data_IF_080922735137
#
_entry.id   IF_080922735137
#
_cell.length_a   1.000
_cell.length_b   1.000
_cell.length_c   1.000
_cell.angle_alpha   90.00
_cell.angle_beta   90.00
_cell.angle_gamma   90.00
#
_symmetry.space_group_name_H-M   'P 1'
#
loop_
_entity.id
_entity.type
_entity.pdbx_description
1 polymer ?
#
# COMPACT_ATOMS: atom_id res chain seq x y z
N UNK A 1 28.10 2.01 -12.79
CA UNK A 1 27.66 1.25 -12.01
C UNK A 1 27.21 1.61 -10.21
N UNK A 2 27.87 2.79 -10.36
CA UNK A 2 27.68 3.61 -9.63
C UNK A 2 26.65 4.50 -8.72
N UNK A 3 25.77 5.16 -9.93
CA UNK A 3 24.77 6.24 -9.41
C UNK A 3 23.62 5.12 -9.63
N UNK A 4 23.69 3.75 -10.05
CA UNK A 4 22.70 2.28 -9.07
C UNK A 4 22.56 2.62 -7.91
N UNK A 5 23.82 2.41 -7.23
CA UNK A 5 24.23 1.95 -6.19
C UNK A 5 23.81 2.95 -5.06
N UNK A 6 23.99 4.39 -5.18
CA UNK A 6 23.82 5.56 -4.80
C UNK A 6 22.32 5.94 -4.77
N UNK A 7 21.56 5.98 -5.96
CA UNK A 7 19.75 5.58 -6.06
C UNK A 7 19.48 4.57 -5.00
N UNK A 8 20.08 2.94 -4.92
CA UNK A 8 19.59 1.87 -4.14
C UNK A 8 19.59 2.74 -2.78
N UNK A 9 20.97 3.17 -1.84
CA UNK A 9 20.67 3.40 -1.12
C UNK A 9 19.96 4.44 -0.73
N UNK A 10 19.51 5.61 -1.49
CA UNK A 10 19.18 6.25 -1.21
C UNK A 10 17.44 6.29 -0.70
N UNK A 11 16.78 4.78 -1.22
CA UNK A 11 15.96 3.59 -1.28
C UNK A 11 14.66 4.94 -1.67
N UNK A 12 14.63 5.17 -3.34
CA UNK A 12 13.41 6.06 -3.55
C UNK A 12 12.07 5.06 -3.82
N UNK A 13 10.95 6.25 -3.42
CA UNK A 13 9.89 5.34 -3.31
C UNK A 13 9.11 4.22 -4.01
N UNK A 14 8.89 3.60 -3.63
CA UNK A 14 8.38 2.24 -4.72
C UNK A 14 6.93 2.41 -4.85
N UNK A 15 6.39 2.26 -6.26
CA UNK A 15 5.38 1.40 -6.85
C UNK A 15 4.19 2.67 -6.85
N UNK A 16 3.19 2.67 -7.30
CA UNK A 16 2.27 3.97 -7.59
C UNK A 16 1.85 4.88 -5.84
N UNK A 17 2.09 5.79 -6.52
CA UNK A 17 1.76 6.96 -5.31
C UNK A 17 0.44 7.30 -5.17
N UNK A 18 -0.58 7.70 -4.11
CA UNK A 18 -1.82 8.16 -4.08
C UNK A 18 -1.90 9.34 -5.02
N UNK A 19 -3.23 9.50 -5.92
CA UNK A 19 -3.40 11.06 -6.52
C UNK A 19 -3.58 12.25 -5.90
N UNK A 20 -3.66 13.59 -6.36
CA UNK A 20 -3.66 14.25 -5.65
C UNK A 20 -4.91 14.68 -5.52
N UNK A 21 -5.41 14.38 -6.14
CA UNK A 21 -7.17 14.35 -5.63
C UNK A 21 -7.72 13.54 -4.76
N UNK A 22 -7.40 12.05 -4.42
CA UNK A 22 -7.11 11.44 -3.43
C UNK A 22 -6.50 11.94 -2.49
N UNK A 23 -5.71 12.61 -2.26
CA UNK A 23 -4.60 13.57 -1.27
C UNK A 23 -5.75 14.46 -0.72
N UNK A 24 -6.31 15.35 -1.41
CA UNK A 24 -6.82 16.54 -1.25
C UNK A 24 -8.29 16.37 -0.50
N UNK A 25 -8.97 15.12 -1.01
CA UNK A 25 -10.20 14.94 -0.91
C UNK A 25 -10.17 13.76 0.45
N UNK A 26 -8.66 13.47 0.85
CA UNK A 26 -8.23 12.69 2.58
C UNK A 26 -7.82 13.70 3.18
N UNK A 27 -7.76 15.09 2.72
CA UNK A 27 -7.86 16.08 3.84
C UNK A 27 -8.92 16.97 4.49
N UNK A 28 -9.74 16.96 3.19
CA UNK A 28 -11.13 17.53 3.55
C UNK A 28 -11.78 16.78 4.28
N UNK A 29 -12.04 15.36 3.89
CA UNK A 29 -12.99 14.55 4.94
C UNK A 29 -12.10 14.15 6.37
N UNK A 30 -10.84 14.25 6.58
CA UNK A 30 -10.24 14.38 7.93
C UNK A 30 -8.80 15.37 8.16
N UNK A 31 -9.18 16.21 9.12
CA UNK A 31 -7.98 17.26 9.06
C UNK A 31 -7.14 16.60 9.94
N UNK A 32 -5.63 16.92 9.11
CA UNK A 32 -4.56 16.70 9.33
C UNK A 32 -3.95 17.71 10.76
N UNK A 33 -3.32 16.35 11.90
CA UNK A 33 -2.58 17.39 12.81
C UNK A 33 -1.74 17.95 12.39
N UNK A 34 -1.56 19.31 13.43
CA UNK A 34 -0.69 20.15 12.95
C UNK A 34 1.11 19.93 12.49
N UNK A 35 1.53 19.15 13.08
CA UNK A 35 2.69 18.59 12.78
C UNK A 35 2.64 18.15 11.19
N UNK A 36 1.86 17.03 10.55
CA UNK A 36 1.54 16.62 9.43
C UNK A 36 1.34 18.28 8.53
N UNK A 37 0.92 18.58 8.69
CA UNK A 37 0.55 20.08 7.56
C UNK A 37 2.20 20.66 7.73
N UNK A 38 2.73 20.62 9.02
CA UNK A 38 4.14 21.64 8.92
C UNK A 38 5.03 20.43 8.03
N UNK A 39 5.12 19.44 8.73
CA UNK A 39 6.15 18.38 7.74
C UNK A 39 5.49 18.37 6.53
N UNK A 40 4.35 18.38 5.95
CA UNK A 40 4.01 18.20 4.29
C UNK A 40 4.21 19.40 3.71
N UNK A 41 4.49 20.77 4.31
CA UNK A 41 4.94 22.54 3.72
C UNK A 41 6.63 21.77 3.75
N UNK A 42 6.97 21.48 4.88
CA UNK A 42 8.33 21.67 4.87
C UNK A 42 8.85 20.55 3.80
N UNK A 43 7.95 19.11 3.41
CA UNK A 43 8.66 18.30 2.29
C UNK A 43 8.30 19.22 0.81
N UNK A 44 7.31 19.91 1.06
CA UNK A 44 7.13 20.48 -0.17
C UNK A 44 8.47 21.55 -0.80
N UNK A 45 8.88 21.78 0.58
CA UNK A 45 9.95 23.04 -0.35
C UNK A 45 10.96 22.26 -1.34
N UNK A 46 11.56 20.74 -1.03
CA UNK A 46 12.32 20.61 -1.66
C UNK A 46 12.13 20.49 -3.33
N UNK A 47 10.95 19.62 -3.91
CA UNK A 47 10.69 19.22 -5.13
C UNK A 47 10.10 21.00 -5.96
N UNK A 48 9.66 21.73 -4.74
CA UNK A 48 9.32 22.96 -5.66
C UNK A 48 10.99 23.79 -5.86
N UNK A 49 11.89 23.95 -4.89
CA UNK A 49 12.99 24.20 -5.14
C UNK A 49 13.15 23.70 -6.41
N UNK A 50 13.58 22.38 -6.45
CA UNK A 50 14.06 21.50 -7.68
C UNK A 50 13.57 21.87 -9.32
N UNK A 51 12.19 22.11 -9.04
CA UNK A 51 11.36 22.37 -10.16
C UNK A 51 11.83 24.25 -10.56
N UNK A 52 12.01 25.28 -9.39
CA UNK A 52 12.19 26.75 -9.49
C UNK A 52 14.08 26.38 -9.94
N UNK A 53 14.69 25.85 -9.33
CA UNK A 53 15.85 25.49 -10.77
C UNK A 53 15.69 25.13 -11.56
N UNK A 54 14.93 24.06 -11.77
CA UNK A 54 14.91 23.94 -13.45
C UNK A 54 14.60 24.30 -14.27
N UNK A 55 13.17 25.38 -13.98
CA UNK A 55 13.10 25.99 -14.94
C UNK A 55 14.00 27.77 -14.99
N UNK A 56 14.40 27.74 -13.84
CA UNK A 56 15.50 28.80 -13.76
C UNK A 56 16.41 28.46 -14.69
N UNK A 57 17.07 27.19 -15.09
CA UNK A 57 18.16 26.57 -15.75
C UNK A 57 17.28 26.53 -17.46
N UNK A 58 16.21 25.82 -17.34
CA UNK A 58 15.34 26.23 -18.72
C UNK A 58 15.31 27.99 -19.41
N UNK A 59 15.16 28.70 -18.64
CA UNK A 59 15.07 30.10 -19.18
C UNK A 59 16.42 30.32 -19.16
N UNK A 60 17.10 30.18 -18.26
CA UNK A 60 18.88 30.69 -19.16
C UNK A 60 19.46 30.17 -19.73
N UNK A 61 18.82 28.64 -20.43
CA UNK A 61 19.71 28.11 -21.38
C UNK A 61 18.55 28.29 -22.82
N UNK A 62 17.30 28.92 -22.76
CA UNK A 62 16.63 29.34 -23.77
C UNK A 62 17.61 30.82 -24.42
N UNK A 63 17.82 32.19 -23.14
CA UNK A 63 18.02 32.89 -23.80
C UNK A 63 19.78 33.17 -23.66
N UNK A 64 20.28 32.26 -23.27
CA UNK A 64 21.83 32.31 -23.86
C UNK A 64 22.26 31.80 -25.12
N UNK A 65 23.59 32.37 -25.55
CA UNK A 65 24.30 31.93 -26.67
C UNK A 65 24.82 30.39 -26.47
N UNK A 66 24.55 29.58 -25.89
CA UNK A 66 24.84 28.30 -26.03
C UNK A 66 24.60 27.41 -27.37
N UNK A 67 25.72 27.02 -28.36
CA UNK A 67 25.17 25.88 -29.13
C UNK A 67 24.35 25.27 -29.26
N UNK A 68 23.16 24.97 -30.24
CA UNK A 68 21.65 24.64 -30.01
C UNK A 68 22.19 23.02 -30.12
N UNK A 69 22.77 22.14 -29.84
CA UNK A 69 22.97 20.79 -29.52
C UNK A 69 23.72 20.90 -27.94
N UNK A 70 24.17 21.97 -27.93
CA UNK A 70 24.08 21.93 -26.22
C UNK A 70 23.16 22.03 -25.17
N UNK A 71 22.14 23.20 -25.79
CA UNK A 71 21.19 23.70 -25.36
C UNK A 71 19.72 22.67 -25.78
N UNK A 72 20.17 21.54 -26.38
CA UNK A 72 19.03 20.50 -26.61
C UNK A 72 19.72 19.16 -25.18
N UNK A 73 21.39 19.07 -25.13
CA UNK A 73 21.38 17.93 -25.09
C UNK A 73 21.53 17.62 -23.07
N UNK A 74 22.28 19.01 -23.42
CA UNK A 74 22.98 19.90 -21.84
C UNK A 74 21.73 20.35 -20.75
N UNK A 75 21.11 20.80 -21.63
CA UNK A 75 19.50 21.65 -21.25
C UNK A 75 18.11 20.47 -20.77
N UNK A 76 17.90 19.63 -21.37
CA UNK A 76 17.15 17.99 -21.36
C UNK A 76 17.57 17.60 -20.76
N UNK A 77 18.96 17.34 -20.40
CA UNK A 77 19.17 16.21 -19.41
C UNK A 77 19.10 16.67 -18.19
N UNK A 78 19.53 18.21 -18.05
CA UNK A 78 19.80 18.63 -16.58
C UNK A 78 18.35 18.69 -15.78
N UNK A 79 17.72 19.81 -17.16
CA UNK A 79 16.22 19.83 -16.23
C UNK A 79 14.76 18.72 -16.51
N UNK A 80 15.24 17.59 -17.05
CA UNK A 80 14.75 16.12 -17.22
C UNK A 80 15.05 15.78 -15.95
N UNK A 81 16.35 15.61 -15.35
CA UNK A 81 16.76 15.02 -14.19
C UNK A 81 16.23 15.64 -12.71
N UNK A 82 16.18 17.17 -12.95
CA UNK A 82 15.60 17.90 -12.02
C UNK A 82 14.15 17.54 -12.00
N UNK A 83 13.28 17.43 -13.21
CA UNK A 83 11.93 17.57 -13.11
C UNK A 83 11.78 15.80 -12.30
N UNK A 84 12.12 15.12 -12.75
CA UNK A 84 12.35 13.72 -12.12
C UNK A 84 12.54 13.49 -11.21
N UNK A 85 13.50 13.80 -10.28
CA UNK A 85 14.03 14.20 -8.48
C UNK A 85 12.46 14.92 -8.10
N UNK A 86 12.72 16.02 -8.64
CA UNK A 86 10.94 16.58 -8.24
C UNK A 86 9.77 16.00 -7.83
N UNK A 87 9.32 15.15 -9.26
CA UNK A 87 8.26 14.42 -9.43
C UNK A 87 8.91 13.36 -8.10
N UNK A 88 9.36 12.41 -7.66
CA UNK A 88 9.81 11.45 -7.05
C UNK A 88 9.93 11.46 -5.74
N UNK A 89 10.63 13.23 -5.32
CA UNK A 89 10.49 13.81 -3.99
C UNK A 89 8.74 14.26 -3.87
N UNK A 90 8.04 14.43 -4.59
CA UNK A 90 6.89 14.86 -4.54
C UNK A 90 5.80 13.62 -4.48
N UNK A 91 6.23 12.59 -4.84
CA UNK A 91 5.39 11.12 -4.67
C UNK A 91 5.88 10.71 -3.28
N UNK A 92 7.05 10.81 -2.95
CA UNK A 92 7.30 10.54 -1.77
C UNK A 92 6.47 11.29 -0.31
N UNK A 93 6.32 12.81 -0.77
CA UNK A 93 5.61 13.80 0.24
C UNK A 93 3.99 13.05 0.52
N UNK A 94 3.81 12.60 -0.88
CA UNK A 94 2.42 12.24 -0.59
C UNK A 94 2.15 11.17 -0.27
N UNK A 95 3.16 10.29 0.00
CA UNK A 95 2.99 8.94 0.31
C UNK A 95 3.55 9.14 1.92
N UNK A 96 3.82 9.82 2.14
CA UNK A 96 4.21 10.46 3.82
C UNK A 96 2.77 10.83 4.37
N UNK A 97 2.33 11.65 3.63
CA UNK A 97 1.12 12.53 4.26
C UNK A 97 -0.46 11.76 4.61
N UNK A 98 0.08 10.82 3.48
CA UNK A 98 -1.51 9.84 3.26
C UNK A 98 -1.37 8.49 3.28
N UNK A 99 0.11 8.02 3.70
CA UNK A 99 0.10 6.13 3.93
C UNK A 99 1.14 6.49 4.92
N UNK A 100 1.83 7.16 5.53
CA UNK A 100 2.48 7.24 6.53
C UNK A 100 3.50 6.27 6.35
N UNK A 101 4.21 6.50 5.36
CA UNK A 101 5.27 5.86 4.45
C UNK A 101 6.78 6.98 4.84
N UNK A 102 7.25 6.96 6.13
CA UNK A 102 7.96 7.93 6.69
C UNK A 102 9.49 8.19 5.45
N UNK A 103 9.76 6.47 5.88
CA UNK A 103 10.85 5.98 5.48
C UNK A 103 11.11 6.74 3.82
N UNK A 104 10.20 6.57 3.18
CA UNK A 104 10.26 6.97 1.38
C UNK A 104 10.18 8.69 1.47
N UNK A 105 9.40 9.24 2.20
CA UNK A 105 9.52 10.91 2.37
C UNK A 105 10.70 11.25 2.05
N UNK A 106 11.80 11.15 3.03
CA UNK A 106 13.45 11.64 3.00
C UNK A 106 14.12 11.46 2.26
N UNK A 107 13.65 10.22 0.61
CA UNK A 107 14.83 9.93 -0.24
C UNK A 107 15.52 11.16 -0.60
N UNK A 108 14.85 12.35 -1.00
CA UNK A 108 15.73 13.89 -0.92
C UNK A 108 17.00 14.28 0.05
N UNK A 109 16.85 13.79 0.97
CA UNK A 109 17.48 14.05 2.37
C UNK A 109 18.67 13.05 2.76
N UNK A 110 18.08 11.72 2.19
CA UNK A 110 19.34 10.77 2.02
C UNK A 110 20.67 10.71 0.89
N UNK A 111 19.23 11.46 -0.33
CA UNK A 111 20.78 11.81 -1.56
C UNK A 111 21.46 12.82 -1.54
N UNK A 112 20.61 13.78 -0.67
CA UNK A 112 21.80 15.08 0.27
C UNK A 112 22.38 14.83 1.05
N UNK A 113 22.38 13.83 1.99
CA UNK A 113 23.33 12.98 2.86
C UNK A 113 24.42 12.83 2.56
N UNK A 114 24.28 11.75 1.21
CA UNK A 114 25.52 11.15 0.15
C UNK A 114 26.17 12.32 -0.33
N UNK A 115 25.95 13.14 -0.88
CA UNK A 115 26.37 14.29 -1.61
C UNK A 115 27.43 15.22 -0.71
N UNK A 116 26.63 15.65 0.36
CA UNK A 116 27.58 16.56 1.48
C UNK A 116 28.72 15.58 1.78
N UNK A 117 28.49 14.50 2.42
CA UNK A 117 29.76 13.97 2.74
C UNK A 117 30.45 13.89 1.73
N UNK A 118 30.22 13.45 0.10
CA UNK A 118 31.59 13.75 -0.25
C UNK A 118 32.29 15.39 -0.47
N UNK A 119 31.50 16.41 -0.55
CA UNK A 119 31.89 17.56 -0.56
C UNK A 119 32.60 18.07 0.52
N UNK A 120 32.08 17.35 1.90
CA UNK A 120 32.65 17.65 3.09
C UNK A 120 34.00 17.30 3.33
N UNK A 121 34.09 15.55 2.82
CA UNK A 121 35.25 15.38 2.53
C UNK A 121 36.42 15.80 1.58
N UNK A 122 35.95 16.65 0.20
CA UNK A 122 36.89 17.36 -0.46
C UNK A 122 37.09 18.58 -0.07
N UNK A 123 35.76 19.50 0.85
CA UNK A 123 36.45 20.57 1.45
C UNK A 123 37.45 20.00 2.68
N UNK A 124 37.04 19.19 3.44
CA UNK A 124 38.31 18.77 4.25
C UNK A 124 39.77 18.64 4.04
N UNK A 125 39.57 18.10 2.76
CA UNK A 125 40.71 18.01 2.20
C UNK A 125 41.25 19.58 1.17
N UNK A 126 40.70 20.23 0.90
CA UNK A 126 40.62 21.65 0.34
C UNK A 126 41.41 22.94 1.45
N UNK A 127 41.04 22.50 2.31
CA UNK A 127 40.69 23.52 3.53
C UNK A 127 42.18 22.94 4.05
N UNK A 128 42.09 21.85 5.12
CA UNK A 128 43.16 21.25 5.42
C UNK A 128 44.45 20.87 5.53
N UNK A 129 44.30 20.44 4.05
CA UNK A 129 45.81 19.99 3.07
C UNK A 129 46.60 21.11 2.59
N UNK A 130 45.46 21.38 1.58
CA UNK A 130 45.74 22.39 0.52
C UNK A 130 45.44 23.76 0.88
N UNK A 131 45.34 24.53 1.99
CA UNK A 131 45.30 25.55 3.02
C UNK A 131 44.82 26.67 2.10
N UNK A 132 43.53 26.86 1.35
CA UNK A 132 42.94 27.53 0.62
C UNK A 132 41.64 28.17 1.31
N UNK A 133 41.11 29.33 1.15
CA UNK A 133 40.23 30.52 1.94
C UNK A 133 38.91 29.47 1.31
N UNK A 134 37.82 29.15 2.25
CA UNK A 134 36.77 28.47 2.07
C UNK A 134 35.55 29.98 2.01
N UNK A 135 34.99 29.91 0.56
CA UNK A 135 33.78 30.70 0.13
C UNK A 135 32.78 30.30 0.68
N UNK A 136 31.96 31.44 1.55
CA UNK A 136 30.56 31.07 2.12
C UNK A 136 29.52 30.61 1.61
N UNK A 137 29.29 30.33 -0.18
CA UNK A 137 28.82 29.69 -0.81
C UNK A 137 28.50 28.06 -0.46
N UNK A 138 29.94 27.37 0.22
CA UNK A 138 30.11 26.54 0.82
C UNK A 138 29.78 25.26 1.71
N UNK A 139 28.56 26.33 2.07
CA UNK A 139 27.56 26.27 3.27
C UNK A 139 26.59 25.42 2.61
N UNK A 140 25.86 25.81 1.45
CA UNK A 140 24.76 26.19 1.25
C UNK A 140 24.05 24.59 1.19
N UNK A 141 24.78 23.51 0.47
CA UNK A 141 24.82 22.43 0.39
C UNK A 141 24.35 21.26 1.89
N UNK A 142 24.93 21.96 3.05
CA UNK A 142 24.70 21.59 4.37
C UNK A 142 23.47 22.26 5.11
N UNK A 143 23.06 23.39 4.48
CA UNK A 143 21.64 24.37 4.97
C UNK A 143 20.80 23.51 4.06
N UNK A 144 20.89 23.27 2.73
CA UNK A 144 20.05 22.47 2.02
C UNK A 144 19.30 20.91 2.84
N UNK A 145 20.51 20.70 2.89
CA UNK A 145 20.20 19.09 3.86
C UNK A 145 20.05 19.16 5.48
N UNK A 146 20.05 20.52 5.92
CA UNK A 146 19.40 20.59 7.19
C UNK A 146 18.17 20.82 7.09
N UNK A 147 17.52 21.85 6.01
CA UNK A 147 16.34 22.10 5.25
C UNK A 147 15.43 20.95 4.92
N UNK A 148 16.00 19.79 4.03
CA UNK A 148 15.79 18.30 3.74
C UNK A 148 15.37 17.62 4.97
N UNK A 149 15.94 17.62 5.88
CA UNK A 149 15.98 16.76 7.36
C UNK A 149 15.15 17.29 8.23
N UNK A 150 14.90 18.89 8.34
CA UNK A 150 13.81 19.66 9.18
C UNK A 150 12.37 18.77 9.36
N UNK A 151 11.74 17.93 8.70
CA UNK A 151 9.94 17.65 8.67
C UNK A 151 10.56 16.38 9.77
N UNK A 152 11.48 15.66 10.14
CA UNK A 152 11.66 14.65 10.76
C UNK A 152 10.92 15.06 11.77
N UNK A 153 11.62 15.89 13.23
CA UNK A 153 10.66 15.79 14.39
C UNK A 153 9.47 15.88 14.67
N UNK A 154 9.10 16.69 13.17
CA UNK A 154 7.36 16.79 13.25
C UNK A 154 6.86 15.65 13.26
N UNK A 155 7.55 14.39 12.22
CA UNK A 155 7.07 13.64 11.96
C UNK A 155 7.29 12.15 12.66
N UNK A 156 8.17 12.73 14.05
CA UNK A 156 8.15 11.51 15.18
C UNK A 156 7.30 12.18 16.33
N UNK A 157 6.15 13.25 16.14
CA UNK A 157 5.49 13.58 16.90
C UNK A 157 4.31 12.05 17.56
N UNK A 158 3.64 12.04 18.53
CA UNK A 158 2.69 10.94 18.66
C UNK A 158 1.32 10.85 17.55
N UNK A 159 1.10 12.03 17.52
CA UNK A 159 -0.08 12.67 16.54
C UNK A 159 0.39 12.53 14.77
N UNK A 160 1.49 12.70 14.67
CA UNK A 160 1.84 12.30 13.09
C UNK A 160 2.24 11.15 12.68
N UNK A 161 2.81 10.20 13.78
CA UNK A 161 2.79 8.59 13.71
C UNK A 161 1.14 7.96 13.57
N UNK A 162 0.15 8.40 14.14
CA UNK A 162 -1.44 7.88 14.66
C UNK A 162 -2.15 8.48 13.16
N UNK A 163 -1.72 9.65 12.56
CA UNK A 163 -2.03 9.92 11.35
C UNK A 163 -2.48 9.11 10.76
N UNK A 164 -1.43 8.07 10.02
CA UNK A 164 -2.24 7.39 8.94
C UNK A 164 -2.51 6.39 9.13
N UNK A 165 -2.47 5.72 10.18
CA UNK A 165 -3.94 4.88 11.08
C UNK A 165 -5.24 5.03 11.13
N UNK A 166 -5.30 6.86 11.48
CA UNK A 166 -6.54 7.31 10.93
C UNK A 166 -7.04 7.15 9.62
N UNK A 167 -6.33 8.10 8.71
CA UNK A 167 -6.57 7.74 7.14
C UNK A 167 -6.91 6.61 6.85
N UNK A 168 -6.03 5.29 7.36
CA UNK A 168 -6.41 4.23 6.49
C UNK A 168 -7.93 3.44 7.02
N UNK A 169 -8.05 3.83 8.64
CA UNK A 169 -8.91 3.30 9.06
C UNK A 169 -10.45 3.72 8.59
N UNK A 170 -10.15 5.20 8.25
CA UNK A 170 -11.83 5.94 8.61
C UNK A 170 -12.11 5.52 6.40
N UNK A 171 -11.02 5.26 5.98
CA UNK A 171 -11.37 4.89 4.39
C UNK A 171 -11.58 3.51 3.86
N UNK A 172 -11.43 2.29 5.62
CA UNK A 172 -11.56 1.16 5.02
C UNK A 172 -13.05 0.99 5.22
N UNK A 173 -13.26 -0.60 4.89
CA UNK A 173 -15.05 -0.79 4.71
C UNK A 173 -15.58 -1.10 6.50
N UNK A 174 -16.12 -1.42 6.61
CA UNK A 174 -16.74 -1.74 7.95
C UNK A 174 -16.51 -3.45 8.21
N UNK A 175 -15.92 -3.76 9.17
CA UNK A 175 -15.97 -5.23 9.85
C UNK A 175 -16.59 -5.28 10.90
N UNK A 176 -17.63 -6.23 11.57
CA UNK A 176 -18.14 -6.43 12.54
C UNK A 176 -17.34 -7.16 13.34
N UNK A 177 -16.26 -7.89 13.00
CA UNK A 177 -15.29 -8.83 14.01
C UNK A 177 -13.88 -8.74 13.10
N UNK A 178 -12.89 -9.63 14.21
CA UNK A 178 -12.21 -9.80 13.53
C UNK A 178 -11.87 -10.60 12.14
N UNK A 179 -13.02 -11.47 11.98
CA UNK A 179 -12.83 -12.70 10.61
C UNK A 179 -13.15 -11.84 10.07
N UNK A 180 -14.45 -10.61 9.64
CA UNK A 180 -14.75 -9.94 8.75
C UNK A 180 -13.73 -9.17 8.26
N UNK A 181 -12.80 -8.55 9.57
CA UNK A 181 -11.62 -8.06 9.25
C UNK A 181 -10.58 -8.84 7.91
N UNK A 182 -10.63 -10.17 8.71
CA UNK A 182 -9.85 -10.79 7.59
C UNK A 182 -10.06 -10.93 6.32
N UNK A 183 -11.32 -11.36 6.15
CA UNK A 183 -11.94 -11.34 4.92
C UNK A 183 -11.93 -10.48 3.86
N UNK A 184 -12.12 -9.30 4.66
CA UNK A 184 -12.18 -7.80 3.56
C UNK A 184 -10.58 -7.79 3.41
N UNK A 185 -9.43 -7.99 4.48
CA UNK A 185 -8.12 -8.02 3.77
C UNK A 185 -7.77 -9.03 2.75
N UNK A 186 -8.83 -10.22 2.16
CA UNK A 186 -8.86 -11.13 0.92
C UNK A 186 -8.98 -10.04 -0.25
N UNK A 187 -9.54 -8.89 0.22
CA UNK A 187 -10.19 -8.35 -1.58
C UNK A 187 -9.28 -7.41 -1.73
N UNK A 188 -8.03 -6.54 -0.80
CA UNK A 188 -7.18 -5.87 -1.10
C UNK A 188 -6.83 -5.88 -2.25
N UNK A 189 -5.78 -5.07 -3.04
CA UNK A 189 -5.70 -5.14 -4.34
C UNK A 189 -3.81 -5.53 -3.88
N UNK A 190 -3.49 -6.58 -4.87
CA UNK A 190 -1.91 -7.44 -4.39
C UNK A 190 -1.40 -7.57 -5.26
N UNK A 191 0.07 -7.80 -5.66
CA UNK A 191 0.69 -7.61 -6.79
C UNK A 191 0.52 -9.26 -7.36
N UNK A 192 0.58 -10.09 -6.89
CA UNK A 192 -0.22 -11.79 -6.63
C UNK A 192 -1.32 -11.89 -7.97
N UNK A 193 -0.81 -12.41 -8.97
CA UNK A 193 -2.21 -12.70 -9.89
C UNK A 193 -3.64 -13.22 -9.26
N UNK A 194 -5.08 -12.81 -8.61
CA UNK A 194 -5.94 -13.16 -7.96
C UNK A 194 -5.82 -12.79 -6.79
N UNK A 195 -5.19 -11.70 -6.33
CA UNK A 195 -5.29 -11.03 -5.04
C UNK A 195 -4.23 -11.67 -4.21
N UNK A 196 -4.41 -11.77 -2.32
CA UNK A 196 -3.58 -12.08 -1.19
C UNK A 196 -4.52 -13.29 -1.15
N UNK A 197 -3.74 -14.65 -0.68
CA UNK A 197 -4.32 -16.08 -0.82
C UNK A 197 -4.94 -15.83 0.33
N UNK A 198 -5.95 -16.74 1.07
CA UNK A 198 -6.16 -17.05 1.71
C UNK A 198 -5.35 -17.94 2.54
N UNK A 199 -4.73 -17.33 3.96
CA UNK A 199 -3.92 -17.46 4.44
C UNK A 199 -3.97 -17.21 6.01
N UNK A 200 -2.83 -17.39 7.22
CA UNK A 200 -2.81 -16.99 8.29
C UNK A 200 -2.26 -15.85 8.62
N UNK A 201 -3.06 -14.59 8.35
CA UNK A 201 -2.71 -13.37 8.61
C UNK A 201 -2.97 -12.57 10.13
N UNK A 202 -1.74 -12.17 10.41
CA UNK A 202 -2.07 -11.59 11.90
C UNK A 202 -2.71 -10.41 12.03
N UNK A 203 -3.48 -10.60 13.13
CA UNK A 203 -4.91 -9.26 13.06
C UNK A 203 -4.74 -8.50 14.50
N UNK A 204 -4.37 -6.96 14.18
CA UNK A 204 -4.16 -6.51 15.48
C UNK A 204 -5.21 -5.83 15.85
N UNK A 205 -5.85 -5.05 16.98
CA UNK A 205 -6.70 -4.19 17.05
C UNK A 205 -6.02 -2.76 16.99
N UNK A 206 -6.55 -1.83 16.33
CA UNK A 206 -6.38 -0.67 16.15
C UNK A 206 -7.57 0.07 16.80
N UNK A 207 -7.11 1.07 17.64
CA UNK A 207 -7.85 2.23 18.46
C UNK A 207 -6.86 3.90 18.09
N UNK A 208 -8.25 4.42 17.36
CA UNK A 208 -8.18 5.39 16.89
C UNK A 208 -8.79 6.76 17.28
N UNK A 209 -8.92 8.05 17.42
CA UNK A 209 -9.82 8.95 17.69
C UNK A 209 -10.88 9.14 17.52
N UNK A 210 -10.69 8.71 15.81
CA UNK A 210 -11.72 8.58 14.34
C UNK A 210 -12.46 7.13 14.34
N UNK A 211 -12.29 6.09 15.62
CA UNK A 211 -13.56 4.94 15.78
C UNK A 211 -12.45 3.36 16.20
N UNK A 212 -12.64 2.62 16.34
CA UNK A 212 -12.21 1.42 16.63
C UNK A 212 -11.93 0.33 14.95
N UNK A 213 -10.88 -0.34 15.27
CA UNK A 213 -10.90 -1.08 14.03
C UNK A 213 -10.08 -2.50 14.11
N UNK A 214 -9.48 -2.65 13.19
CA UNK A 214 -8.69 -4.13 12.80
C UNK A 214 -7.59 -3.41 11.72
N UNK A 215 -6.32 -4.17 12.01
CA UNK A 215 -5.43 -4.38 11.03
C UNK A 215 -4.82 -5.86 10.91
N UNK A 216 -5.02 -5.94 9.64
CA UNK A 216 -5.02 -7.61 8.96
C UNK A 216 -2.85 -7.36 8.33
N UNK A 217 -2.12 -8.04 8.82
CA UNK A 217 -0.72 -8.35 8.26
C UNK A 217 0.08 -9.65 8.28
N UNK A 218 0.81 -9.42 7.21
CA UNK A 218 1.42 -10.93 7.30
C UNK A 218 2.31 -10.68 5.69
N UNK A 219 2.61 -11.79 5.63
CA UNK A 219 3.48 -11.92 4.36
C UNK A 219 2.83 -12.72 3.16
N UNK A 220 2.61 -12.40 2.09
CA UNK A 220 2.02 -13.03 1.03
C UNK A 220 2.83 -14.96 1.02
N UNK A 221 2.40 -15.75 1.27
CA UNK A 221 2.95 -17.15 0.58
C UNK A 221 3.57 -17.43 -0.98
N UNK A 222 2.99 -16.99 -1.42
CA UNK A 222 3.33 -16.77 -3.20
C UNK A 222 4.05 -15.37 -3.93
N UNK A 223 4.24 -14.85 -3.08
CA UNK A 223 4.78 -13.91 -3.60
C UNK A 223 5.86 -12.78 -3.15
N UNK A 224 5.50 -13.58 -2.05
CA UNK A 224 6.47 -12.52 -0.61
C UNK A 224 5.97 -10.95 -0.58
N UNK A 225 5.43 -10.55 -1.37
CA UNK A 225 4.87 -8.93 -0.62
C UNK A 225 4.18 -8.97 0.91
N UNK A 226 4.19 -7.78 1.06
CA UNK A 226 3.36 -7.43 2.24
C UNK A 226 2.23 -7.66 2.31
N UNK A 227 0.74 -7.86 2.84
CA UNK A 227 -0.43 -8.03 3.15
C UNK A 227 -0.57 -6.78 4.36
N UNK A 228 -1.13 -5.72 4.05
CA UNK A 228 -1.21 -4.76 5.19
C UNK A 228 -2.19 -4.19 4.70
N UNK A 229 -3.53 -4.78 5.26
CA UNK A 229 -5.07 -3.76 4.93
C UNK A 229 -5.91 -3.39 6.47
N UNK A 230 -6.66 -2.57 6.29
CA UNK A 230 -7.33 -2.26 7.57
C UNK A 230 -8.93 -2.86 7.47
N UNK A 231 -9.61 -2.26 8.26
CA UNK A 231 -11.29 -2.49 8.51
C UNK A 231 -11.00 -1.84 9.65
N UNK A 232 -12.81 -1.04 9.25
CA UNK A 232 -12.90 0.00 10.22
C UNK A 232 -14.35 -0.82 11.23
N UNK A 233 -14.12 -0.47 12.73
CA UNK A 233 -15.35 -1.09 13.39
C UNK A 233 -16.68 -1.12 12.74
N UNK A 234 -17.68 -1.68 12.38
CA UNK A 234 -19.42 -1.37 12.12
C UNK A 234 -19.48 -0.75 13.52
N UNK A 235 -20.20 0.82 12.79
CA UNK A 235 -20.93 1.38 13.71
C UNK A 235 -22.34 0.81 13.96
N UNK A 236 -22.72 0.36 13.32
CA UNK A 236 -24.47 -0.10 13.47
C UNK A 236 -24.38 -1.73 12.88
N UNK A 237 -25.15 -2.36 13.43
CA UNK A 237 -25.27 -3.80 13.29
C UNK A 237 -25.89 -4.47 11.51
N UNK A 238 -26.00 -3.55 11.02
CA UNK A 238 -26.14 -3.75 9.40
C UNK A 238 -24.95 -3.18 8.55
N UNK A 239 -24.06 -2.68 9.13
CA UNK A 239 -22.92 -2.40 8.43
C UNK A 239 -21.74 -3.32 8.82
N UNK A 240 -21.01 -4.01 7.95
CA UNK A 240 -20.05 -5.06 7.83
C UNK A 240 -19.96 -5.12 6.21
N UNK A 241 -18.99 -6.58 6.33
CA UNK A 241 -19.25 -7.31 4.86
C UNK A 241 -20.44 -7.39 4.13
N UNK A 242 -20.90 -6.95 3.11
CA UNK A 242 -22.10 -7.49 2.46
C UNK A 242 -21.94 -8.14 1.48
N UNK A 243 -23.55 -8.56 0.75
CA UNK A 243 -23.25 -9.51 -0.30
C UNK A 243 -22.63 -9.71 -1.42
N UNK A 244 -22.23 -7.95 -2.38
CA UNK A 244 -21.56 -7.98 -3.09
C UNK A 244 -19.90 -8.42 -2.90
N UNK A 245 -19.33 -7.79 -1.52
CA UNK A 245 -17.91 -8.36 -0.72
C UNK A 245 -17.64 -9.93 -0.68
N UNK A 246 -18.69 -10.62 -0.17
CA UNK A 246 -18.68 -12.01 0.12
C UNK A 246 -18.77 -12.63 -1.53
N UNK A 247 -19.66 -12.52 -2.63
CA UNK A 247 -19.33 -12.61 -4.06
C UNK A 247 -17.99 -12.39 -4.69
N UNK A 248 -17.72 -11.19 -4.30
CA UNK A 248 -15.86 -11.25 -4.88
C UNK A 248 -14.90 -12.26 -4.19
N UNK A 249 -15.16 -12.22 -3.03
CA UNK A 249 -14.83 -13.58 -2.33
C UNK A 249 -14.92 -14.92 -2.70
N UNK A 250 -15.70 -15.59 -2.90
CA UNK A 250 -16.55 -16.56 -3.19
C UNK A 250 -15.72 -16.87 -4.71
N UNK A 251 -15.75 -15.84 -5.58
CA UNK A 251 -14.47 -15.96 -7.17
C UNK A 251 -13.35 -15.85 -6.63
N UNK A 252 -12.74 -15.71 -5.57
CA UNK A 252 -11.31 -15.71 -5.41
C UNK A 252 -10.70 -17.08 -4.75
N UNK A 253 -12.20 -17.96 -3.81
CA UNK A 253 -11.55 -18.90 -3.05
C UNK A 253 -12.04 -20.21 -3.68
N UNK A 254 -13.12 -19.68 -4.99
CA UNK A 254 -13.40 -21.18 -5.77
C UNK A 254 -12.61 -22.16 -6.09
N UNK A 255 -12.53 -23.08 -5.82
CA UNK A 255 -11.48 -24.36 -6.76
C UNK A 255 -11.64 -24.21 -8.53
N UNK A 256 -10.77 -24.32 -8.82
CA UNK A 256 -10.28 -24.40 -10.08
C UNK A 256 -11.62 -25.42 -10.80
N UNK A 257 -12.08 -25.23 -11.70
CA UNK A 257 -12.64 -26.25 -12.57
C UNK A 257 -12.29 -27.39 -12.59
N UNK A 258 -12.89 -28.42 -12.59
CA UNK A 258 -12.66 -29.60 -12.86
C UNK A 258 -11.28 -30.48 -11.74
N UNK A 259 -11.01 -29.56 -10.90
CA UNK A 259 -10.65 -29.77 -9.23
C UNK A 259 -11.54 -30.97 -8.54
N UNK A 260 -10.80 -31.93 -7.90
CA UNK A 260 -11.85 -32.60 -6.91
C UNK A 260 -11.03 -32.93 -5.78
N UNK A 261 -11.95 -33.23 -4.50
CA UNK A 261 -10.86 -33.38 -3.38
C UNK A 261 -9.82 -33.94 -3.31
N UNK A 262 -9.51 -35.25 -4.08
CA UNK A 262 -8.62 -36.11 -4.17
C UNK A 262 -7.35 -35.26 -4.30
N UNK A 263 -7.47 -33.90 -4.91
CA UNK A 263 -6.14 -33.12 -4.86
C UNK A 263 -4.90 -33.07 -3.90
N UNK A 264 -5.84 -33.10 -3.05
CA UNK A 264 -5.11 -32.83 -1.27
C UNK A 264 -4.49 -33.74 -1.00
N UNK A 265 -4.54 -35.10 -1.39
CA UNK A 265 -3.16 -36.49 -1.78
C UNK A 265 -1.66 -36.18 -2.38
N UNK A 266 -2.38 -35.36 -3.46
CA UNK A 266 -1.06 -34.93 -4.73
C UNK A 266 -0.56 -33.36 -4.27
N UNK A 267 -0.56 -33.04 -2.76
CA UNK A 267 -0.33 -31.42 -2.52
C UNK A 267 1.18 -31.55 -1.57
N UNK A 268 1.71 -30.59 -1.88
CA UNK A 268 2.57 -30.57 -0.86
C UNK A 268 2.68 -30.18 0.44
N UNK A 269 3.77 -29.89 1.28
CA UNK A 269 2.91 -29.22 3.10
C UNK A 269 2.65 -27.86 2.75
N UNK A 270 2.94 -26.83 2.11
CA UNK A 270 2.54 -26.00 1.65
C UNK A 270 1.07 -25.65 1.14
N UNK A 271 1.05 -26.56 -0.43
CA UNK A 271 -0.32 -26.73 -0.72
C UNK A 271 -1.26 -26.94 -0.05
N UNK A 272 -0.88 -27.99 0.92
CA UNK A 272 -2.01 -28.53 1.58
C UNK A 272 -2.11 -27.42 2.66
N UNK A 273 -1.72 -26.98 3.13
CA UNK A 273 -2.11 -25.98 4.00
C UNK A 273 -2.78 -24.50 3.61
N UNK A 274 -2.67 -24.30 2.20
CA UNK A 274 -3.18 -23.38 1.53
C UNK A 274 -4.67 -23.95 1.05
N UNK A 275 -4.72 -25.07 0.39
CA UNK A 275 -5.86 -25.99 0.38
C UNK A 275 -6.62 -25.95 1.34
N UNK A 276 -6.31 -26.06 2.52
CA UNK A 276 -6.90 -26.46 3.90
C UNK A 276 -7.57 -24.78 4.23
N UNK A 277 -6.91 -23.86 4.33
CA UNK A 277 -7.00 -22.28 4.39
C UNK A 277 -8.15 -21.85 3.62
N UNK A 278 -7.87 -22.12 1.95
CA UNK A 278 -8.68 -22.06 1.11
C UNK A 278 -10.15 -22.37 1.25
N UNK A 279 -10.61 -23.40 1.28
CA UNK A 279 -11.86 -24.38 1.12
C UNK A 279 -12.73 -23.64 3.14
N UNK A 280 -11.88 -23.42 3.88
CA UNK A 280 -11.48 -22.77 5.14
C UNK A 280 -12.83 -21.51 4.90
N UNK A 281 -11.96 -20.68 4.17
CA UNK A 281 -12.73 -19.58 4.03
C UNK A 281 -13.74 -19.43 3.01
N UNK A 282 -13.83 -20.32 2.03
CA UNK A 282 -14.87 -20.51 1.13
C UNK A 282 -16.29 -21.21 1.50
N UNK A 283 -16.32 -22.42 2.91
CA UNK A 283 -17.24 -22.19 3.59
C UNK A 283 -17.56 -21.40 4.54
N UNK A 284 -17.04 -20.41 4.97
CA UNK A 284 -17.41 -19.25 5.41
C UNK A 284 -17.77 -18.35 5.17
N UNK A 285 -17.40 -17.82 3.55
CA UNK A 285 -17.66 -16.57 2.48
C UNK A 285 -19.41 -17.46 2.08
N UNK A 286 -19.68 -18.77 1.94
CA UNK A 286 -20.34 -19.11 0.99
C UNK A 286 -21.72 -18.97 2.34
N UNK A 287 -21.33 -19.95 3.80
CA UNK A 287 -22.29 -19.73 4.86
C UNK A 287 -22.69 -18.36 4.67
N UNK A 288 -21.83 -17.45 5.15
CA UNK A 288 -22.31 -15.99 4.97
C UNK A 288 -22.99 -15.01 3.63
N UNK A 289 -22.91 -15.71 3.17
CA UNK A 289 -23.68 -15.55 1.84
C UNK A 289 -25.22 -16.33 1.72
N UNK A 290 -25.36 -17.28 1.88
CA UNK A 290 -26.62 -18.17 2.41
C UNK A 290 -27.87 -17.80 3.48
N UNK A 291 -26.87 -16.98 4.90
CA UNK A 291 -27.29 -16.50 5.41
C UNK A 291 -28.15 -15.32 5.18
N UNK A 292 -27.53 -14.37 4.08
CA UNK A 292 -28.24 -12.98 3.28
C UNK A 292 -29.51 -13.84 2.40
N UNK A 293 -30.17 -14.25 2.15
CA UNK A 293 -30.78 -15.50 1.56
C UNK A 293 -32.63 -15.53 2.93
N UNK A 294 -33.12 -14.32 2.43
CA UNK A 294 -34.16 -14.43 3.63
C UNK A 294 -34.71 -16.30 3.77
N UNK A 295 -35.30 -16.34 4.85
CA UNK A 295 -36.78 -17.71 4.51
C UNK A 295 -37.67 -17.57 3.62
N UNK A 296 -37.64 -18.72 2.89
CA UNK A 296 -38.81 -18.55 1.89
C UNK A 296 -38.22 -18.15 0.75
N UNK A 297 -37.49 -17.22 0.50
CA UNK A 297 -36.27 -16.95 -0.51
C UNK A 297 -35.41 -17.65 -1.32
N UNK A 298 -35.63 -17.83 -2.76
CA UNK A 298 -34.39 -18.31 -3.68
C UNK A 298 -33.08 -17.67 -3.86
N UNK A 299 -33.19 -16.84 -3.67
CA UNK A 299 -32.01 -15.18 -4.02
C UNK A 299 -31.88 -13.93 -2.82
N UNK A 300 -30.14 -14.43 -3.40
CA UNK A 300 -29.82 -13.18 -1.79
C UNK A 300 -30.64 -11.23 -2.72
N UNK A 301 -31.26 -10.84 -1.50
CA UNK A 301 -31.79 -9.45 -2.44
C UNK A 301 -30.81 -8.90 -2.42
N UNK A 302 -31.25 -8.00 -3.92
CA UNK A 302 -30.85 -7.16 -4.49
C UNK A 302 -29.83 -5.96 -3.24
N UNK A 303 -30.69 -5.32 -2.24
CA UNK A 303 -30.53 -4.36 -1.25
C UNK A 303 -29.33 -5.19 -0.53
N UNK A 304 -29.21 -6.56 -0.43
CA UNK A 304 -28.35 -6.62 0.53
C UNK A 304 -26.60 -7.49 -0.19
N UNK A 305 -26.76 -7.23 -1.74
CA UNK A 305 -25.31 -7.31 -2.29
C UNK A 305 -24.37 -6.06 -2.13
N UNK A 306 -24.61 -5.27 -1.41
CA UNK A 306 -23.90 -4.08 -1.22
C UNK A 306 -22.38 -4.52 -0.80
N UNK A 307 -21.82 -3.57 -0.94
CA UNK A 307 -19.51 -3.61 -0.90
C UNK A 307 -19.11 -3.25 -2.07
N UNK A 308 -18.11 -4.38 -2.44
CA UNK A 308 -17.95 -4.27 -3.79
C UNK A 308 -19.19 -4.53 -5.48
N UNK A 309 -19.20 -3.59 -5.93
CA UNK A 309 -19.92 -3.84 -7.22
C UNK A 309 -19.64 -5.19 -8.16
N UNK A 310 -21.03 -5.28 -8.14
CA UNK A 310 -21.13 -6.94 -8.81
C UNK A 310 -21.47 -6.60 -10.38
N UNK A 311 -20.43 -7.06 -11.55
CA UNK A 311 -20.79 -7.25 -12.51
C UNK A 311 -21.87 -7.56 -13.25
N UNK A 312 -22.11 -6.22 -14.17
CA UNK A 312 -23.82 -6.23 -14.76
C UNK A 312 -23.92 -7.82 -15.29
N UNK A 313 -22.87 -8.74 -15.86
CA UNK A 313 -23.25 -9.61 -16.48
C UNK A 313 -23.21 -10.95 -15.60
N UNK A 314 -23.44 -10.79 -14.17
CA UNK A 314 -23.13 -11.54 -13.12
C UNK A 314 -24.63 -12.53 -13.31
N UNK A 315 -24.79 -13.60 -13.49
CA UNK A 315 -25.85 -14.26 -13.42
C UNK A 315 -26.82 -14.41 -12.31
N UNK A 316 -28.24 -13.85 -12.29
CA UNK A 316 -28.96 -14.14 -11.12
C UNK A 316 -28.99 -15.26 -10.00
N UNK A 317 -28.16 -16.34 -10.64
CA UNK A 317 -28.38 -17.98 -10.01
C UNK A 317 -26.69 -17.54 -9.51
N UNK A 318 -25.91 -16.90 -9.41
CA UNK A 318 -24.50 -16.60 -8.27
C UNK A 318 -25.36 -16.37 -7.17
N UNK A 319 -26.10 -15.95 -7.08
CA UNK A 319 -26.73 -15.40 -5.75
C UNK A 319 -27.93 -16.61 -5.15
N UNK A 320 -28.53 -17.47 -6.28
CA UNK A 320 -29.46 -18.55 -5.86
C UNK A 320 -28.67 -19.55 -4.49
N UNK A 321 -29.61 -20.15 -3.75
CA UNK A 321 -29.61 -20.69 -2.71
C UNK A 321 -28.99 -22.16 -2.90
N UNK A 322 -29.72 -22.59 -4.34
CA UNK A 322 -29.17 -23.97 -4.86
C UNK A 322 -27.59 -23.74 -5.23
N UNK A 323 -27.39 -22.82 -5.57
CA UNK A 323 -25.64 -22.92 -6.12
C UNK A 323 -24.78 -22.30 -4.94
N UNK A 324 -25.00 -21.84 -3.96
CA UNK A 324 -23.96 -21.01 -3.12
C UNK A 324 -24.47 -22.46 -1.55
N UNK A 325 -25.31 -23.01 -1.52
CA UNK A 325 -25.38 -24.43 -0.90
C UNK A 325 -24.80 -25.19 -1.72
N UNK A 326 -24.65 -25.83 -2.44
CA UNK A 326 -23.55 -26.84 -3.47
C UNK A 326 -22.03 -26.01 -3.45
N UNK A 327 -21.97 -24.57 -3.79
CA UNK A 327 -20.18 -24.49 -3.54
C UNK A 327 -19.72 -24.50 -2.34
N UNK A 328 -20.96 -24.15 -1.14
CA UNK A 328 -20.59 -24.45 0.46
C UNK A 328 -20.21 -26.07 0.31
N UNK A 329 -20.41 -26.85 0.20
CA UNK A 329 -20.64 -28.52 0.26
C UNK A 329 -19.63 -29.29 -0.88
N UNK A 330 -19.13 -28.28 -1.81
CA UNK A 330 -17.75 -28.52 -2.42
C UNK A 330 -16.99 -28.08 -1.61
N UNK A 331 -16.75 -26.55 -1.08
CA UNK A 331 -15.53 -26.46 -0.21
C UNK A 331 -15.37 -27.16 1.36
N UNK A 332 -16.59 -27.59 2.13
CA UNK A 332 -16.58 -28.80 2.87
C UNK A 332 -15.83 -30.36 2.73
N UNK A 333 -16.04 -30.43 1.24
CA UNK A 333 -15.42 -31.82 0.65
C UNK A 333 -14.48 -31.75 0.68
N UNK A 334 -13.63 -30.28 0.30
CA UNK A 334 -12.67 -30.04 -0.20
C UNK A 334 -11.63 -29.92 1.74
N UNK A 335 -12.29 -29.35 2.54
CA UNK A 335 -11.98 -29.16 3.58
C UNK A 335 -11.37 -30.72 4.25
N UNK A 336 -12.60 -31.18 4.35
CA UNK A 336 -11.79 -32.42 5.45
C UNK A 336 -11.39 -33.81 4.34
N UNK A 337 -11.33 -33.24 3.14
CA UNK A 337 -10.19 -34.30 2.74
C UNK A 337 -8.72 -33.57 2.54
N UNK A 338 -8.56 -32.10 2.78
CA UNK A 338 -7.27 -31.50 3.12
C UNK A 338 -7.11 -31.78 4.77
N UNK A 339 -7.97 -32.17 5.99
CA UNK A 339 -7.73 -32.57 7.47
C UNK A 339 -7.65 -33.89 7.49
N UNK A 340 -8.27 -34.78 6.78
CA UNK A 340 -7.92 -36.25 6.56
C UNK A 340 -6.53 -36.30 6.13
N UNK A 341 -6.12 -35.86 5.20
CA UNK A 341 -4.66 -35.83 4.56
C UNK A 341 -3.13 -35.56 5.47
N UNK A 342 -3.92 -34.07 6.35
CA UNK A 342 -3.33 -33.57 7.70
C UNK A 342 -2.92 -34.86 8.69
N UNK A 343 -4.18 -35.60 8.57
CA UNK A 343 -4.15 -36.27 10.18
C UNK A 343 -3.39 -37.79 9.28
N UNK A 344 -3.57 -37.73 8.34
CA UNK A 344 -2.61 -39.46 8.14
C UNK A 344 -0.92 -38.94 7.85
N UNK A 345 -0.86 -37.83 7.23
CA UNK A 345 0.84 -36.96 7.67
C UNK A 345 1.41 -37.33 9.25
N UNK A 346 0.66 -37.09 9.95
CA UNK A 346 1.15 -37.00 10.87
C UNK A 346 0.80 -38.14 11.72
N UNK A 347 0.62 -39.14 11.30
CA UNK A 347 0.51 -40.52 11.90
C UNK A 347 1.70 -41.95 10.99
N UNK A 348 2.44 -40.96 9.66
CA UNK A 348 3.75 -41.82 9.23
C UNK A 348 4.58 -41.20 9.57
#
# INVERSE_FOLDING_TARGET
METRKVLAAARPPVGPGPSTAAVLRGWSRVRPPLPVVLAAVLLLVVPLALLAVAVRYAVSIAGGDWPLLGKLVGGFLLCGVLVMLAALAFRGVKRVVHLGSFSEGFFPARLLTIACVVTGLFLVKYVLVDGEPTDPTMVVPFVALAVAWAPWPLLLTTSAQAWPRRVRLRWSRPARDVEEAGLLALLAPHPCRGGPPPARYAVDPVLAETGSGWRVHGTCPWCGAPVDATARGAEVPGEGVGGGDLHALARRVTPPEGEQPDVAARCDDVQLALLRSRSLVGVAVHERLLALVPEGADVVPARLRTGTPVPLMTPETAFGRAELQQAAERHRAFLAAAEAEVARRRRG
#
